data_IF_483773374641
#
_entry.id   IF_483773374641
#
_cell.length_a   1.000
_cell.length_b   1.000
_cell.length_c   1.000
_cell.angle_alpha   90.00
_cell.angle_beta   90.00
_cell.angle_gamma   90.00
#
_symmetry.space_group_name_H-M   'P 1'
#
loop_
_entity.id
_entity.type
_entity.pdbx_description
1 polymer ?
#
# COMPACT_ATOMS: atom_id res chain seq x y z
N UNK A 1 -10.46 -5.70 19.62
CA UNK A 1 -9.28 -6.07 19.43
C UNK A 1 -8.89 -6.89 20.22
N UNK A 2 -8.68 -6.44 22.04
CA UNK A 2 -8.57 -7.35 23.24
C UNK A 2 -9.36 -8.52 23.08
N UNK A 3 -10.45 -8.45 22.91
CA UNK A 3 -11.13 -10.07 22.69
C UNK A 3 -10.94 -10.70 22.06
N UNK A 4 -10.35 -10.47 20.74
CA UNK A 4 -9.67 -11.13 19.54
C UNK A 4 -8.67 -11.90 19.81
N UNK A 5 -7.51 -11.19 20.80
CA UNK A 5 -6.51 -12.01 21.78
C UNK A 5 -6.86 -12.81 21.94
N UNK A 6 -7.69 -12.33 23.47
CA UNK A 6 -8.14 -13.36 24.22
C UNK A 6 -8.25 -14.86 23.90
N UNK A 7 -9.43 -14.68 22.66
CA UNK A 7 -9.51 -15.82 22.18
C UNK A 7 -8.43 -16.37 21.50
N UNK A 8 -7.69 -15.86 20.75
CA UNK A 8 -6.54 -16.59 20.03
C UNK A 8 -5.63 -17.12 20.92
N UNK A 9 -5.25 -16.68 22.14
CA UNK A 9 -4.59 -17.29 22.87
C UNK A 9 -5.13 -18.26 23.74
N UNK A 10 -6.30 -19.05 23.39
CA UNK A 10 -7.15 -20.06 24.34
C UNK A 10 -7.47 -21.06 22.63
N UNK A 11 -7.08 -20.98 22.05
CA UNK A 11 -7.24 -21.84 20.67
C UNK A 11 -6.29 -23.00 20.27
N UNK A 12 -6.34 -23.87 20.46
CA UNK A 12 -5.61 -24.95 19.92
C UNK A 12 -4.75 -24.85 18.29
N UNK A 13 -3.88 -24.84 17.89
CA UNK A 13 -3.27 -24.90 16.76
C UNK A 13 -3.64 -24.92 15.95
N UNK A 14 -4.19 -26.50 15.80
CA UNK A 14 -5.37 -26.71 14.38
C UNK A 14 -6.81 -25.55 14.22
N UNK A 15 -7.57 -25.46 15.42
CA UNK A 15 -8.43 -24.26 15.47
C UNK A 15 -7.98 -23.32 14.88
N UNK A 16 -6.99 -22.44 15.03
CA UNK A 16 -5.91 -21.42 14.36
C UNK A 16 -6.15 -21.26 12.88
N UNK A 17 -5.42 -22.83 12.48
CA UNK A 17 -4.70 -22.67 11.46
C UNK A 17 -6.20 -23.10 10.68
N UNK A 18 -6.71 -23.88 10.95
CA UNK A 18 -8.55 -23.76 10.23
C UNK A 18 -9.54 -22.46 10.16
N UNK A 19 -8.96 -21.68 11.07
CA UNK A 19 -9.62 -20.10 11.23
C UNK A 19 -8.95 -19.02 10.07
N UNK A 20 -7.71 -19.50 10.09
CA UNK A 20 -7.06 -18.57 9.24
C UNK A 20 -7.07 -18.95 7.85
N UNK A 21 -7.54 -20.16 7.74
CA UNK A 21 -7.97 -21.04 6.24
C UNK A 21 -9.17 -19.69 6.00
N UNK A 22 -10.06 -20.35 6.70
CA UNK A 22 -11.23 -19.80 6.58
C UNK A 22 -11.34 -18.18 6.42
N UNK A 23 -10.19 -17.22 7.03
CA UNK A 23 -10.44 -16.15 6.84
C UNK A 23 -9.87 -15.46 5.52
N UNK A 24 -8.75 -16.61 4.91
CA UNK A 24 -8.24 -16.22 3.74
C UNK A 24 -9.18 -16.50 2.69
N UNK A 25 -9.60 -18.03 2.77
CA UNK A 25 -10.75 -17.63 1.90
C UNK A 25 -11.51 -16.93 1.29
N UNK A 26 -12.29 -16.74 2.69
CA UNK A 26 -13.22 -15.07 2.39
C UNK A 26 -12.50 -14.27 2.59
N UNK A 27 -11.38 -13.34 2.24
CA UNK A 27 -10.61 -12.68 1.79
C UNK A 27 -10.78 -12.91 0.10
N UNK A 28 -10.37 -13.83 -0.43
CA UNK A 28 -10.08 -14.01 -2.03
C UNK A 28 -11.47 -14.35 -2.29
N UNK A 29 -12.71 -14.63 -1.97
CA UNK A 29 -14.14 -15.07 -2.80
C UNK A 29 -14.68 -13.51 -2.68
N UNK A 30 -14.76 -12.97 -1.67
CA UNK A 30 -15.21 -11.54 -1.42
C UNK A 30 -15.03 -10.53 -2.55
N UNK A 31 -16.01 -10.16 -2.93
CA UNK A 31 -16.04 -9.13 -4.18
C UNK A 31 -15.24 -8.05 -3.15
N UNK A 32 -14.54 -6.78 -4.08
CA UNK A 32 -14.36 -5.39 -3.29
C UNK A 32 -15.04 -4.71 -2.72
N UNK A 33 -16.36 -5.10 -2.44
CA UNK A 33 -17.53 -3.79 -1.01
C UNK A 33 -16.91 -4.36 -0.16
N UNK A 34 -16.96 -6.12 0.24
CA UNK A 34 -16.39 -6.04 1.27
C UNK A 34 -15.06 -5.52 2.04
N UNK A 35 -14.17 -5.64 0.66
CA UNK A 35 -12.58 -5.05 1.32
C UNK A 35 -12.65 -3.94 1.91
N UNK A 36 -13.51 -2.73 1.57
CA UNK A 36 -13.77 -1.67 2.63
C UNK A 36 -14.33 -1.96 3.92
N UNK A 37 -14.86 -3.13 4.71
CA UNK A 37 -14.97 -3.46 5.85
C UNK A 37 -13.59 -3.31 6.68
N UNK A 38 -12.39 -4.41 6.12
CA UNK A 38 -10.65 -4.37 6.25
C UNK A 38 -10.21 -3.16 6.52
N UNK A 39 -10.69 -1.88 5.82
CA UNK A 39 -9.69 -1.13 6.25
C UNK A 39 -9.51 -0.31 7.82
N UNK A 40 -9.82 -0.87 9.03
CA UNK A 40 -10.32 -0.95 9.81
C UNK A 40 -8.86 -1.34 10.72
N UNK A 41 -7.78 -2.13 9.94
CA UNK A 41 -6.89 -1.96 10.84
C UNK A 41 -5.84 -0.65 11.10
N UNK A 42 -6.16 0.31 11.76
CA UNK A 42 -5.17 0.90 12.12
C UNK A 42 -4.02 0.51 12.74
N UNK A 43 -3.21 -0.12 11.97
CA UNK A 43 -1.66 -0.18 12.40
C UNK A 43 -1.38 1.15 12.61
N UNK A 44 -0.62 1.64 13.57
CA UNK A 44 0.34 2.77 13.85
C UNK A 44 1.35 2.81 12.87
N UNK A 45 1.42 1.98 11.62
CA UNK A 45 2.71 1.69 10.94
C UNK A 45 2.07 2.25 9.58
N UNK A 46 2.57 3.03 9.01
CA UNK A 46 2.49 3.34 7.44
C UNK A 46 2.59 2.45 6.53
N UNK A 47 1.46 1.66 5.95
CA UNK A 47 1.84 0.54 5.20
C UNK A 47 1.86 1.37 3.40
N UNK A 48 2.67 1.03 2.66
CA UNK A 48 2.68 1.59 1.24
C UNK A 48 2.62 0.43 -0.10
N UNK A 49 1.54 0.56 -0.65
CA UNK A 49 1.11 -0.69 -1.58
C UNK A 49 2.42 -0.17 -3.09
N UNK A 50 3.68 -0.90 -3.25
CA UNK A 50 4.39 -0.56 -3.95
C UNK A 50 3.61 -0.37 -5.41
N UNK A 51 2.91 -1.80 -5.22
CA UNK A 51 2.04 -2.00 -6.67
C UNK A 51 1.15 -0.81 -7.42
N UNK A 52 0.72 -0.38 -6.00
CA UNK A 52 -0.26 0.92 -6.54
C UNK A 52 0.26 1.65 -7.20
N UNK A 53 1.91 1.94 -6.88
CA UNK A 53 3.06 2.89 -7.50
C UNK A 53 2.53 2.63 -8.66
N UNK A 54 3.34 1.93 -9.19
CA UNK A 54 3.80 0.59 -10.40
C UNK A 54 2.23 1.25 -11.22
N UNK A 55 1.82 0.53 -11.10
CA UNK A 55 0.29 0.19 -11.58
C UNK A 55 0.19 1.88 -12.12
N UNK A 56 -0.10 2.68 -11.61
CA UNK A 56 -0.41 4.15 -11.80
C UNK A 56 0.39 5.05 -12.16
N UNK A 57 1.89 4.63 -11.88
CA UNK A 57 2.99 4.70 -13.02
C UNK A 57 2.79 4.66 -14.30
N UNK A 58 2.44 3.36 -14.60
CA UNK A 58 1.98 2.81 -15.89
C UNK A 58 0.29 3.10 -16.86
N UNK A 59 -0.16 3.61 -15.68
CA UNK A 59 -1.32 4.09 -16.55
C UNK A 59 -2.08 2.47 -16.76
N UNK A 60 -1.67 1.36 -16.29
CA UNK A 60 -2.15 0.00 -16.14
C UNK A 60 -3.66 -0.17 -15.77
N UNK A 61 -4.54 -0.66 -16.54
CA UNK A 61 -5.72 -0.70 -15.75
C UNK A 61 -6.07 -2.45 -15.43
N UNK A 62 -4.78 -2.98 -15.85
CA UNK A 62 -5.22 -4.36 -15.75
C UNK A 62 -3.94 -4.68 -14.34
N UNK A 63 -4.62 -6.19 -13.62
CA UNK A 63 -3.70 -6.47 -12.85
C UNK A 63 -2.90 -7.46 -13.61
N UNK A 64 -1.68 -6.84 -12.89
CA UNK A 64 -0.61 -7.29 -13.48
C UNK A 64 0.27 -8.66 -12.09
N UNK A 65 0.80 -9.82 -12.32
CA UNK A 65 0.75 -10.61 -11.67
C UNK A 65 2.18 -10.45 -10.86
N UNK A 66 2.30 -10.28 -9.88
CA UNK A 66 4.25 -10.24 -9.12
C UNK A 66 4.76 -10.68 -10.37
N UNK A 67 5.31 -12.33 -10.60
CA UNK A 67 5.81 -12.74 -11.90
C UNK A 67 5.79 -11.85 -12.88
N UNK A 68 4.44 -11.39 -13.15
CA UNK A 68 4.69 -10.43 -14.90
C UNK A 68 5.79 -9.28 -14.51
N UNK A 69 5.38 -8.41 -13.33
CA UNK A 69 6.09 -7.62 -13.13
C UNK A 69 7.73 -8.04 -13.18
N UNK A 70 7.97 -9.23 -12.13
CA UNK A 70 9.49 -9.46 -12.08
C UNK A 70 9.78 -9.67 -13.48
N UNK A 71 9.52 -10.27 -14.90
CA UNK A 71 9.54 -10.08 -15.67
C UNK A 71 9.97 -9.13 -16.51
N UNK A 72 9.15 -8.06 -16.24
CA UNK A 72 9.69 -6.65 -17.00
C UNK A 72 10.68 -5.84 -16.09
N UNK A 73 11.05 -6.07 -14.84
CA UNK A 73 12.31 -5.96 -14.06
C UNK A 73 13.44 -6.49 -14.13
N UNK A 74 13.63 -7.15 -15.25
CA UNK A 74 14.21 -8.52 -15.43
C UNK A 74 14.72 -9.31 -14.19
N UNK A 75 14.44 -9.50 -13.60
CA UNK A 75 14.54 -10.67 -11.99
C UNK A 75 15.26 -11.69 -12.33
N UNK A 76 15.99 -12.10 -12.12
CA UNK A 76 17.00 -13.28 -13.22
C UNK A 76 16.59 -14.73 -12.24
N UNK A 77 15.71 -14.39 -10.78
CA UNK A 77 15.59 -15.71 -9.78
C UNK A 77 14.18 -16.11 -9.83
N UNK A 78 13.62 -16.07 -11.12
CA UNK A 78 12.32 -16.18 -10.96
C UNK A 78 12.19 -18.28 -11.22
N UNK A 79 11.11 -18.33 -10.76
CA UNK A 79 10.33 -19.95 -9.98
C UNK A 79 9.48 -20.24 -10.19
N UNK A 80 8.51 -21.41 -10.91
CA UNK A 80 7.60 -22.13 -10.68
C UNK A 80 7.40 -21.95 -8.83
N UNK A 81 5.92 -21.96 -8.82
CA UNK A 81 5.70 -22.11 -7.81
C UNK A 81 5.73 -24.03 -7.06
N UNK A 82 6.35 -24.05 -5.90
CA UNK A 82 6.98 -25.44 -5.57
C UNK A 82 5.66 -26.63 -5.81
N UNK A 83 5.04 -26.03 -4.99
CA UNK A 83 3.54 -26.76 -4.98
C UNK A 83 1.96 -26.43 -5.28
N UNK A 84 1.23 -27.20 -5.18
CA UNK A 84 0.03 -26.60 -5.38
C UNK A 84 -0.51 -26.22 -4.36
N UNK A 85 -1.70 -24.55 -4.58
CA UNK A 85 -1.88 -24.44 -3.59
C UNK A 85 -2.94 -24.89 -2.65
N UNK A 86 -3.18 -25.98 -2.96
CA UNK A 86 -3.94 -27.07 -2.22
C UNK A 86 -3.32 -28.22 -1.49
N UNK A 87 -1.85 -27.94 -1.82
CA UNK A 87 -1.02 -29.12 -1.06
C UNK A 87 -0.81 -28.92 0.13
N UNK A 88 -1.13 -30.09 1.04
CA UNK A 88 -0.94 -30.42 2.39
C UNK A 88 0.19 -31.01 2.78
N UNK A 89 1.18 -29.98 3.56
CA UNK A 89 2.66 -30.52 4.16
C UNK A 89 2.62 -31.51 4.92
N UNK A 90 3.38 -32.20 4.31
CA UNK A 90 3.71 -33.72 5.13
C UNK A 90 4.89 -33.63 6.06
N UNK A 91 5.80 -32.85 5.51
CA UNK A 91 7.31 -32.90 6.42
C UNK A 91 7.45 -31.45 6.60
N UNK A 92 8.46 -31.12 7.54
CA UNK A 92 9.37 -29.85 7.49
C UNK A 92 9.80 -29.31 6.07
N UNK A 93 10.71 -30.25 5.61
CA UNK A 93 11.37 -30.19 4.84
C UNK A 93 10.82 -29.34 3.10
N UNK A 94 9.52 -30.30 3.31
CA UNK A 94 8.34 -28.92 2.29
C UNK A 94 7.75 -27.91 3.00
N UNK A 95 7.87 -27.43 4.22
CA UNK A 95 7.54 -26.01 4.64
C UNK A 95 8.72 -25.21 4.10
N UNK A 96 10.34 -25.93 4.68
CA UNK A 96 11.00 -24.80 4.38
C UNK A 96 11.26 -24.66 3.13
N UNK A 97 11.20 -25.48 1.85
CA UNK A 97 11.23 -25.56 0.60
C UNK A 97 10.90 -24.63 0.13
N UNK A 98 9.32 -24.33 0.50
CA UNK A 98 7.97 -23.26 0.55
C UNK A 98 8.77 -21.70 0.79
N UNK A 99 8.92 -21.52 1.90
CA UNK A 99 9.53 -20.22 2.56
C UNK A 99 10.87 -19.50 2.03
N UNK A 100 11.93 -20.89 1.37
CA UNK A 100 12.84 -20.20 0.48
C UNK A 100 12.22 -19.72 -0.89
N UNK A 101 11.35 -20.54 -1.48
CA UNK A 101 10.72 -19.90 -2.76
C UNK A 101 10.27 -18.64 -2.37
N UNK A 102 9.81 -18.35 -1.23
CA UNK A 102 8.73 -17.09 -0.95
C UNK A 102 9.92 -16.21 -0.45
N UNK A 103 11.13 -16.08 -0.09
CA UNK A 103 11.89 -15.14 0.53
C UNK A 103 12.45 -15.12 -1.10
N UNK A 104 12.71 -15.65 -1.89
CA UNK A 104 13.69 -15.39 -3.27
C UNK A 104 12.49 -14.89 -4.32
N UNK A 105 11.42 -15.70 -4.56
CA UNK A 105 10.34 -15.15 -5.43
C UNK A 105 9.45 -14.03 -5.05
N UNK A 106 8.77 -14.41 -4.20
CA UNK A 106 8.31 -12.96 -3.44
C UNK A 106 8.90 -11.53 -2.56
N UNK A 107 9.77 -12.02 -1.81
CA UNK A 107 10.12 -11.18 -1.32
C UNK A 107 11.57 -10.44 -2.17
N UNK A 108 12.59 -11.25 -2.98
CA UNK A 108 13.52 -10.90 -3.57
C UNK A 108 12.59 -10.37 -4.91
N UNK A 109 11.59 -10.31 -5.35
CA UNK A 109 11.09 -9.29 -6.74
C UNK A 109 9.83 -8.22 -5.59
N UNK A 110 9.75 -8.06 -4.58
CA UNK A 110 9.78 -6.86 -3.37
C UNK A 110 10.47 -6.08 -3.30
N UNK A 111 11.89 -6.73 -2.73
CA UNK A 111 13.08 -5.35 -2.60
C UNK A 111 13.49 -4.97 -3.84
N UNK A 112 13.58 -5.78 -5.05
CA UNK A 112 14.35 -4.77 -6.54
C UNK A 112 12.88 -4.05 -6.59
N UNK A 113 11.68 -4.40 -6.68
CA UNK A 113 10.60 -3.52 -6.78
C UNK A 113 10.93 -2.23 -5.82
N UNK A 114 11.08 -2.09 -4.86
CA UNK A 114 11.35 -1.44 -3.83
C UNK A 114 12.10 -0.09 -4.04
N UNK A 115 13.69 -0.70 -4.37
CA UNK A 115 14.71 -0.58 -4.85
C UNK A 115 14.69 0.77 -6.22
N UNK A 116 13.76 0.05 -7.21
CA UNK A 116 13.38 0.84 -8.26
C UNK A 116 12.51 1.86 -8.22
N UNK A 117 11.72 1.85 -6.85
CA UNK A 117 10.78 3.14 -6.64
C UNK A 117 11.31 4.20 -5.39
N UNK A 118 12.49 3.93 -5.32
CA UNK A 118 13.39 4.82 -3.58
C UNK A 118 13.22 5.35 -4.17
N UNK A 119 13.30 6.59 -5.40
CA UNK A 119 13.02 7.99 -5.26
C UNK A 119 11.85 8.49 -4.77
N UNK A 120 10.90 7.83 -5.51
CA UNK A 120 9.20 8.10 -5.55
C UNK A 120 8.88 7.80 -3.68
N UNK A 121 9.51 6.80 -3.10
CA UNK A 121 9.49 6.95 -1.77
C UNK A 121 9.50 7.75 -1.01
N UNK A 122 10.70 8.22 -1.47
CA UNK A 122 12.13 9.44 -0.93
C UNK A 122 11.15 10.65 -0.62
N UNK A 123 11.16 10.85 -1.90
CA UNK A 123 9.97 12.03 -2.44
C UNK A 123 8.99 12.22 -1.60
N UNK A 124 8.02 11.12 -1.33
CA UNK A 124 6.89 11.21 -0.51
C UNK A 124 7.51 11.48 1.38
N UNK A 125 8.29 10.68 1.61
CA UNK A 125 8.60 11.28 2.92
C UNK A 125 9.31 12.28 3.12
N UNK A 126 9.54 13.57 2.24
CA UNK A 126 10.28 14.35 2.10
C UNK A 126 8.71 15.50 1.90
N UNK A 127 7.79 15.50 0.82
CA UNK A 127 6.79 15.95 1.02
C UNK A 127 6.23 15.75 2.52
N UNK A 128 5.82 14.87 3.07
CA UNK A 128 5.43 14.54 4.25
C UNK A 128 6.21 15.50 5.37
N UNK A 129 7.86 15.21 5.44
CA UNK A 129 8.17 15.79 6.27
C UNK A 129 7.75 17.43 6.38
N UNK A 130 8.59 18.02 5.31
CA UNK A 130 8.71 19.48 5.15
C UNK A 130 7.44 20.27 4.73
N UNK A 131 6.46 19.35 4.08
CA UNK A 131 5.43 20.30 3.22
C UNK A 131 3.91 19.64 4.51
N UNK A 132 3.86 18.66 5.06
CA UNK A 132 3.16 18.24 6.20
C UNK A 132 1.95 17.50 4.80
N UNK A 133 2.26 17.20 3.71
CA UNK A 133 1.37 16.58 2.86
C UNK A 133 1.52 14.71 3.21
N UNK A 134 0.57 14.54 3.29
CA UNK A 134 0.50 12.71 3.11
C UNK A 134 0.20 12.47 1.44
N UNK A 135 1.11 12.10 1.13
CA UNK A 135 0.81 11.54 -0.48
C UNK A 135 1.14 10.33 -0.66
N UNK A 136 0.91 9.04 0.52
CA UNK A 136 1.63 7.83 0.06
C UNK A 136 0.64 7.17 -0.73
N UNK A 137 -0.85 7.92 -1.30
CA UNK A 137 -1.46 6.71 -2.23
C UNK A 137 -1.71 7.69 -3.68
N UNK A 138 -1.30 9.02 -3.67
CA UNK A 138 -1.42 9.97 -4.66
C UNK A 138 -0.48 9.68 -5.80
N UNK A 139 -1.35 9.92 -7.19
CA UNK A 139 -0.23 10.22 -8.13
C UNK A 139 0.15 10.81 -8.31
N UNK A 140 1.52 10.82 -9.48
CA UNK A 140 2.09 12.31 -9.81
C UNK A 140 1.74 13.46 -10.03
N UNK A 141 0.78 13.65 -10.87
CA UNK A 141 -0.40 14.93 -11.25
C UNK A 141 -0.77 15.46 -9.72
N UNK A 142 -1.73 14.67 -8.75
CA UNK A 142 -2.29 15.06 -7.91
C UNK A 142 -1.11 15.40 -6.38
N UNK A 143 0.33 14.94 -6.13
CA UNK A 143 1.03 15.48 -5.70
C UNK A 143 1.48 16.63 -6.31
N UNK A 144 1.76 17.19 -7.30
CA UNK A 144 2.57 18.09 -7.55
C UNK A 144 1.20 19.15 -7.67
N UNK A 145 -0.08 18.94 -7.60
CA UNK A 145 -1.05 19.78 -7.41
C UNK A 145 -1.08 20.13 -6.11
N UNK A 146 -1.08 19.11 -5.08
CA UNK A 146 -1.15 19.65 -3.38
C UNK A 146 0.17 20.31 -3.40
N UNK A 147 1.05 20.07 -3.74
CA UNK A 147 2.74 20.59 -3.69
C UNK A 147 2.52 21.92 -3.98
N UNK A 148 2.14 22.33 -5.29
CA UNK A 148 1.89 23.63 -5.87
C UNK A 148 1.33 24.80 -4.90
N UNK A 149 -0.28 23.97 -4.40
CA UNK A 149 -0.77 24.60 -3.73
C UNK A 149 -0.70 24.97 -2.45
N UNK A 150 0.07 24.21 -1.63
CA UNK A 150 1.12 24.16 -0.16
C UNK A 150 1.97 24.99 -0.37
N UNK A 151 2.70 25.24 -1.33
CA UNK A 151 3.92 26.26 -1.98
C UNK A 151 3.38 27.82 -2.13
N UNK A 152 2.16 27.62 -2.90
CA UNK A 152 1.66 29.27 -3.11
C UNK A 152 0.63 29.95 -2.08
N UNK A 153 -0.26 28.72 -0.97
CA UNK A 153 -0.30 29.25 0.20
C UNK A 153 0.87 29.60 1.51
N UNK A 154 1.72 28.83 1.50
CA UNK A 154 3.00 29.51 2.84
C UNK A 154 3.39 31.01 1.97
N UNK A 155 3.53 31.08 0.75
CA UNK A 155 4.21 32.03 0.16
C UNK A 155 3.21 33.67 0.38
N UNK A 156 1.76 33.26 0.36
CA UNK A 156 0.54 34.23 0.29
C UNK A 156 -0.12 34.48 1.53
N UNK A 157 0.36 33.64 2.25
CA UNK A 157 -0.60 33.50 3.48
C UNK A 157 -0.13 34.70 4.56
N UNK A 158 -0.76 35.51 4.42
CA UNK A 158 -0.64 37.00 6.03
C UNK A 158 -1.28 36.19 7.39
N UNK A 159 -0.51 36.47 8.75
CA UNK A 159 -1.28 35.87 9.71
C UNK A 159 -2.20 37.25 10.14
N UNK A 160 -1.99 37.73 9.58
CA UNK A 160 -3.25 39.52 9.84
C UNK A 160 -4.30 39.19 8.93
N UNK A 161 -4.42 38.79 8.76
CA UNK A 161 -5.41 38.29 7.23
C UNK A 161 -6.66 37.64 8.52
N UNK A 162 -6.38 37.55 9.60
CA UNK A 162 -7.59 36.96 10.67
C UNK A 162 -8.24 35.59 10.72
N UNK A 163 -7.80 34.88 9.28
CA UNK A 163 -7.88 33.26 9.37
C UNK A 163 -6.41 32.20 9.84
N UNK A 164 -7.21 31.51 10.12
CA UNK A 164 -6.07 30.53 10.48
C UNK A 164 -5.50 29.52 9.11
N UNK A 165 -4.48 29.45 9.25
CA UNK A 165 -3.25 29.12 7.62
C UNK A 165 -4.48 27.52 6.85
N UNK A 166 -4.98 26.60 7.76
CA UNK A 166 -5.59 25.60 7.37
C UNK A 166 -7.01 26.01 6.60
N UNK A 167 -7.76 27.49 6.88
CA UNK A 167 -8.91 27.89 6.13
C UNK A 167 -8.58 28.71 5.29
N UNK A 168 -7.39 29.87 5.50
CA UNK A 168 -6.54 30.34 3.90
C UNK A 168 -6.74 29.05 3.32
N UNK A 169 -6.02 27.99 3.36
CA UNK A 169 -5.56 27.09 1.93
C UNK A 169 -7.21 26.49 1.76
N UNK A 170 -7.86 26.03 2.28
CA UNK A 170 -9.24 25.70 2.16
C UNK A 170 -9.83 26.84 1.20
N UNK A 171 -9.84 27.94 1.65
CA UNK A 171 -10.14 28.96 0.61
C UNK A 171 -10.10 29.29 -0.49
N UNK A 172 -8.89 29.15 -0.94
CA UNK A 172 -7.85 29.14 -1.96
C UNK A 172 -8.14 28.05 -2.97
N UNK A 173 -8.17 26.29 -2.41
CA UNK A 173 -8.79 26.00 -2.77
C UNK A 173 -9.83 25.85 -4.02
N UNK A 174 -11.28 26.64 -2.91
CA UNK A 174 -12.29 26.53 -3.53
C UNK A 174 -12.25 27.75 -4.68
N UNK A 175 -11.31 28.82 -4.45
CA UNK A 175 -11.44 29.44 -5.30
C UNK A 175 -11.06 28.90 -7.17
N UNK A 176 -10.42 28.13 -7.08
CA UNK A 176 -10.08 27.19 -8.09
C UNK A 176 -10.85 26.56 -9.18
N UNK A 177 -12.50 26.30 -8.69
CA UNK A 177 -13.30 25.89 -9.10
C UNK A 177 -14.41 26.54 -9.14
N UNK A 178 -14.17 27.89 -9.02
CA UNK A 178 -15.33 28.84 -9.16
C UNK A 178 -14.90 29.18 -10.92
N UNK A 179 -15.53 28.61 -12.12
CA UNK A 179 -15.52 29.59 -13.15
C UNK A 179 -15.45 31.26 -13.13
N UNK A 180 -14.33 31.95 -13.62
CA UNK A 180 -14.43 33.48 -13.79
C UNK A 180 -15.83 33.46 -14.62
N UNK A 181 -17.02 33.87 -14.48
CA UNK A 181 -17.70 34.48 -15.51
C UNK A 181 -17.32 35.66 -15.88
#
# INVERSE_FOLDING_TARGET
MKQYYEEFASTSVSNLTFWIKQMSDKIVREDYESYKEYKWFKTGWTSIDLFCYWSRGLRISKHISLKALAVQMNYDEIQELPFSPDHVFQNEEEIEHLIRYNMRNDLGVLSLLYQKMRGDVELRQYLLKEYKITCWSMDAPKIASEYLLEDYCRKTYDENCGKPYWQYKKDVCNRRYTPTS
#
